data_IF_441187733773
#
_entry.id   IF_441187733773
#
_cell.length_a   1.000
_cell.length_b   1.000
_cell.length_c   1.000
_cell.angle_alpha   90.00
_cell.angle_beta   90.00
_cell.angle_gamma   90.00
#
_symmetry.space_group_name_H-M   'P 1'
#
loop_
_entity.id
_entity.type
_entity.pdbx_description
1 polymer ?
#
# COMPACT_ATOMS: atom_id res chain seq x y z
N UNK A 1 -9.06 -19.95 -16.80
CA UNK A 1 -10.28 -18.72 -16.92
C UNK A 1 -9.89 -17.81 -16.28
N UNK A 2 -9.58 -16.54 -17.24
CA UNK A 2 -8.77 -15.39 -16.29
C UNK A 2 -10.13 -14.57 -15.62
N UNK A 3 -9.84 -14.24 -14.27
CA UNK A 3 -10.38 -13.14 -13.33
C UNK A 3 -9.66 -12.74 -12.75
N UNK A 4 -8.39 -12.09 -12.74
CA UNK A 4 -7.15 -12.07 -12.10
C UNK A 4 -6.96 -10.37 -12.39
N UNK A 5 -7.15 -9.98 -14.02
CA UNK A 5 -7.29 -8.50 -13.78
C UNK A 5 -8.52 -7.27 -12.98
N UNK A 6 -9.10 -7.44 -12.59
CA UNK A 6 -10.41 -7.41 -11.86
C UNK A 6 -9.61 -6.46 -10.84
N UNK A 7 -9.43 -7.62 -9.59
CA UNK A 7 -8.62 -7.58 -8.43
C UNK A 7 -7.51 -6.98 -8.35
N UNK A 8 -6.71 -7.01 -9.35
CA UNK A 8 -5.05 -5.87 -9.34
C UNK A 8 -5.60 -4.88 -9.38
N UNK A 9 -6.43 -4.47 -10.86
CA UNK A 9 -6.98 -3.29 -10.55
C UNK A 9 -7.89 -2.54 -9.89
N UNK A 10 -8.81 -3.00 -9.02
CA UNK A 10 -9.25 -2.65 -8.03
C UNK A 10 -8.15 -2.40 -6.86
N UNK A 11 -7.55 -2.79 -6.62
CA UNK A 11 -6.36 -2.93 -5.67
C UNK A 11 -5.59 -1.54 -5.39
N UNK A 12 -4.57 -1.46 -7.18
CA UNK A 12 -3.93 0.10 -7.70
C UNK A 12 -4.94 1.12 -7.25
N UNK A 13 -6.27 0.82 -7.80
CA UNK A 13 -7.11 2.18 -7.37
C UNK A 13 -7.54 2.37 -5.95
N UNK A 14 -7.66 1.53 -5.09
CA UNK A 14 -7.74 1.66 -3.36
C UNK A 14 -6.80 2.61 -3.01
N UNK A 15 -5.90 1.88 -3.73
CA UNK A 15 -4.39 2.16 -2.73
C UNK A 15 -4.13 3.86 -3.09
N UNK A 16 -4.49 3.96 -4.77
CA UNK A 16 -3.70 5.38 -5.25
C UNK A 16 -4.92 6.12 -4.53
N UNK A 17 -5.91 5.90 -4.39
CA UNK A 17 -7.14 6.70 -3.62
C UNK A 17 -6.81 7.00 -2.08
N UNK A 18 -6.42 5.86 -1.36
CA UNK A 18 -5.98 5.83 0.07
C UNK A 18 -4.74 7.18 -0.02
N UNK A 19 -3.98 6.52 -0.92
CA UNK A 19 -2.57 7.99 -0.82
C UNK A 19 -3.55 9.23 -1.02
N UNK A 20 -3.95 9.57 -2.36
CA UNK A 20 -4.79 10.81 -2.52
C UNK A 20 -5.15 11.44 -1.38
N UNK A 21 -6.00 10.96 -0.71
CA UNK A 21 -7.05 10.97 0.74
C UNK A 21 -5.90 11.35 1.90
N UNK A 22 -5.00 10.81 1.91
CA UNK A 22 -4.11 10.72 3.43
C UNK A 22 -3.01 11.79 2.64
N UNK A 23 -2.19 12.32 1.34
CA UNK A 23 -1.68 13.14 1.16
C UNK A 23 -2.72 14.85 1.25
N UNK A 24 -3.92 14.55 1.12
CA UNK A 24 -4.42 16.15 0.84
C UNK A 24 -4.79 16.03 2.45
N UNK A 25 -5.14 15.08 3.22
CA UNK A 25 -5.23 15.60 4.61
C UNK A 25 -3.77 15.99 5.19
N UNK A 26 -2.79 16.24 4.92
CA UNK A 26 -1.18 16.40 4.93
C UNK A 26 -0.95 17.43 4.27
N UNK A 27 -2.40 18.33 3.35
CA UNK A 27 -2.29 19.41 2.67
C UNK A 27 -1.83 19.82 1.32
N UNK A 28 -1.15 18.27 0.88
CA UNK A 28 -0.87 18.38 -0.47
C UNK A 28 -1.76 18.65 -1.31
N UNK A 29 -1.71 18.68 -2.81
CA UNK A 29 -2.80 18.67 -3.97
C UNK A 29 -2.35 17.44 -4.62
N UNK A 30 -2.83 16.40 -4.38
CA UNK A 30 -2.43 15.17 -6.06
C UNK A 30 -3.50 15.46 -7.23
N UNK A 31 -2.40 15.21 -7.87
CA UNK A 31 -3.27 15.47 -9.22
C UNK A 31 -3.40 14.04 -10.15
N UNK A 32 -4.17 13.97 -10.45
CA UNK A 32 -3.75 12.69 -11.79
C UNK A 32 -2.54 12.60 -12.12
N UNK A 33 -1.73 11.33 -12.21
CA UNK A 33 -0.93 11.60 -13.12
C UNK A 33 -0.26 11.59 -14.19
N UNK A 34 0.03 12.70 -14.56
CA UNK A 34 0.30 13.51 -16.02
C UNK A 34 1.57 13.12 -16.68
N UNK A 35 1.90 12.87 -17.84
CA UNK A 35 2.95 12.08 -18.64
C UNK A 35 3.43 13.27 -18.69
N UNK A 36 4.66 13.08 -18.13
CA UNK A 36 5.84 14.39 -18.68
C UNK A 36 5.95 14.84 -17.07
N UNK A 37 5.03 15.23 -16.09
CA UNK A 37 5.05 15.33 -14.60
C UNK A 37 6.51 14.53 -13.91
N UNK A 38 7.27 15.54 -14.02
CA UNK A 38 8.69 15.10 -13.12
C UNK A 38 8.80 15.70 -11.37
N UNK A 39 7.72 15.89 -11.35
CA UNK A 39 7.50 15.74 -9.79
C UNK A 39 6.10 15.43 -9.21
N UNK A 40 6.62 13.65 -8.66
CA UNK A 40 5.49 13.77 -7.67
C UNK A 40 5.74 12.33 -6.70
N UNK A 41 5.06 11.32 -6.75
CA UNK A 41 5.17 10.56 -5.66
C UNK A 41 4.55 8.95 -6.94
N UNK A 42 5.80 8.44 -6.88
CA UNK A 42 5.50 7.02 -7.08
C UNK A 42 5.00 5.90 -6.21
N UNK A 43 4.36 5.50 -6.13
CA UNK A 43 4.16 4.19 -5.03
C UNK A 43 3.86 2.66 -6.25
N UNK A 44 4.76 1.83 -5.68
CA UNK A 44 4.94 0.46 -6.27
C UNK A 44 4.38 -0.34 -5.51
N UNK A 45 3.44 -1.27 -5.50
CA UNK A 45 2.76 -2.80 -4.66
C UNK A 45 4.34 -3.43 -4.88
N UNK A 46 4.93 -4.05 -4.39
CA UNK A 46 6.01 -5.21 -3.74
C UNK A 46 5.52 -6.67 -3.83
N UNK A 47 5.32 -6.59 -2.81
CA UNK A 47 4.16 -7.24 -2.27
C UNK A 47 2.59 -7.46 -1.94
N UNK A 48 2.02 -8.42 -2.08
CA UNK A 48 0.74 -8.82 -1.09
C UNK A 48 0.47 -10.09 -1.00
N UNK A 49 0.83 -10.52 -0.15
CA UNK A 49 1.22 -11.81 0.45
C UNK A 49 -0.21 -12.41 1.38
N UNK A 50 -1.00 -13.78 1.19
CA UNK A 50 -1.67 -14.33 1.79
C UNK A 50 -0.89 -15.50 2.04
N UNK A 51 -0.90 -16.16 3.55
CA UNK A 51 -0.75 -16.95 3.49
C UNK A 51 -1.03 -17.78 5.23
N UNK A 52 -1.56 -19.06 5.15
CA UNK A 52 -2.21 -19.98 5.94
C UNK A 52 -1.22 -21.08 6.36
N UNK A 53 -0.55 -21.09 7.44
CA UNK A 53 0.60 -21.48 8.11
C UNK A 53 -0.19 -22.70 9.23
N UNK A 54 -0.82 -23.82 8.62
CA UNK A 54 -1.42 -24.96 9.49
C UNK A 54 -0.07 -25.27 10.80
N UNK A 55 -0.67 -25.34 11.88
CA UNK A 55 -0.08 -25.84 13.15
C UNK A 55 -0.98 -27.10 13.51
N UNK A 56 -0.52 -28.40 14.41
CA UNK A 56 -1.14 -29.49 14.82
C UNK A 56 -2.55 -29.01 15.44
N UNK A 57 -2.99 -27.68 16.24
CA UNK A 57 -4.18 -27.34 17.14
C UNK A 57 -4.85 -26.27 16.65
N UNK A 58 -4.08 -25.49 15.59
CA UNK A 58 -4.64 -24.03 15.22
C UNK A 58 -3.72 -24.00 13.87
N UNK A 59 -4.36 -22.89 12.60
CA UNK A 59 -3.67 -22.35 11.85
C UNK A 59 -3.68 -20.84 12.35
N UNK A 60 -2.09 -20.50 11.65
CA UNK A 60 -2.02 -18.92 11.77
C UNK A 60 -2.16 -18.58 10.43
N UNK A 61 -3.19 -17.02 10.51
CA UNK A 61 -3.12 -16.66 8.81
C UNK A 61 -2.30 -15.17 9.26
N UNK A 62 -1.08 -14.99 7.86
CA UNK A 62 -0.40 -13.79 7.98
C UNK A 62 -0.83 -12.98 6.63
N UNK A 63 -1.54 -11.98 6.57
CA UNK A 63 -1.19 -11.37 5.23
C UNK A 63 0.23 -10.17 5.30
N UNK A 64 1.35 -10.07 4.54
CA UNK A 64 1.84 -9.13 4.42
C UNK A 64 1.39 -8.13 3.28
N UNK A 65 1.96 -6.98 3.21
CA UNK A 65 2.22 -6.02 2.48
C UNK A 65 3.36 -5.08 2.16
N UNK A 66 3.67 -5.27 0.92
CA UNK A 66 4.63 -3.96 0.99
C UNK A 66 4.51 -3.19 -0.13
N UNK A 67 4.40 -1.85 0.72
CA UNK A 67 4.62 -0.76 -0.94
C UNK A 67 5.99 0.00 -0.94
N UNK A 68 6.44 -0.22 -1.80
CA UNK A 68 7.89 0.93 -2.16
C UNK A 68 7.45 2.43 -2.67
N UNK A 69 7.74 3.53 -1.85
CA UNK A 69 7.45 5.02 -2.05
C UNK A 69 8.78 5.58 -2.63
N UNK A 70 8.73 6.28 -4.37
CA UNK A 70 9.71 6.83 -4.80
C UNK A 70 9.14 8.33 -4.78
N UNK A 71 10.01 8.99 -3.92
CA UNK A 71 9.50 10.97 -4.24
C UNK A 71 10.03 10.52 -5.59
N UNK A 72 9.92 11.30 -6.61
CA UNK A 72 10.13 12.32 -7.71
C UNK A 72 10.33 13.60 -7.60
N UNK A 73 11.49 14.29 -8.42
CA UNK A 73 12.02 15.19 -8.21
C UNK A 73 12.47 15.91 -9.50
N UNK A 74 12.18 17.16 -10.60
CA UNK A 74 13.04 16.56 -11.23
C UNK A 74 13.37 16.00 -12.17
N UNK A 75 12.79 14.90 -12.33
CA UNK A 75 13.04 13.79 -12.90
C UNK A 75 13.85 12.66 -12.18
N UNK A 76 14.56 13.64 -11.21
CA UNK A 76 15.66 12.71 -9.94
C UNK A 76 14.38 11.65 -9.12
N UNK A 77 15.28 10.99 -8.31
CA UNK A 77 14.59 10.22 -7.52
C UNK A 77 15.36 10.27 -6.24
N UNK A 78 15.37 11.71 -5.54
CA UNK A 78 16.19 11.93 -4.16
C UNK A 78 15.78 11.34 -3.11
N UNK A 79 14.97 10.75 -2.88
CA UNK A 79 14.03 9.62 -1.72
C UNK A 79 13.21 8.44 -2.13
N UNK A 80 13.57 7.41 -2.02
CA UNK A 80 13.33 5.88 -2.36
C UNK A 80 12.85 5.33 -0.29
N UNK A 81 11.99 4.58 -0.38
CA UNK A 81 11.71 3.42 0.77
C UNK A 81 10.66 2.77 0.82
N UNK A 82 10.85 1.16 1.48
CA UNK A 82 10.06 0.09 1.50
C UNK A 82 9.32 0.28 2.79
N UNK A 83 8.16 0.29 2.57
CA UNK A 83 6.88 0.29 3.96
C UNK A 83 6.31 -0.82 3.50
N UNK A 84 5.97 -0.97 4.93
CA UNK A 84 5.17 -3.05 5.39
C UNK A 84 4.32 -2.63 6.26
N UNK A 85 2.87 -3.27 6.05
CA UNK A 85 2.24 -3.58 7.19
C UNK A 85 1.49 -5.17 7.12
N UNK A 86 0.92 -5.56 8.54
CA UNK A 86 1.17 -6.50 8.23
C UNK A 86 -0.22 -7.43 9.31
N UNK A 87 -0.91 -8.11 8.84
CA UNK A 87 -2.43 -8.87 9.25
C UNK A 87 -1.59 -10.33 10.11
N UNK A 88 -2.11 -10.22 11.41
CA UNK A 88 -1.98 -12.00 12.05
C UNK A 88 -2.73 -12.71 12.81
N UNK A 89 -3.44 -13.56 12.51
CA UNK A 89 -4.71 -14.15 13.27
C UNK A 89 -4.35 -15.02 13.37
N UNK A 90 -4.77 -16.03 14.99
CA UNK A 90 -4.83 -17.62 14.77
C UNK A 90 -6.07 -17.65 14.20
N UNK A 91 -6.22 -18.70 13.55
CA UNK A 91 -7.54 -19.21 13.15
C UNK A 91 -7.62 -21.06 13.52
N UNK A 92 -9.03 -20.83 13.62
CA UNK A 92 -9.31 -22.44 13.49
C UNK A 92 -10.27 -23.09 12.80
N UNK A 93 -10.94 -21.98 12.18
CA UNK A 93 -11.57 -22.62 10.41
C UNK A 93 -11.46 -21.64 9.35
N UNK A 94 -11.49 -21.82 8.33
CA UNK A 94 -11.28 -20.83 7.17
C UNK A 94 -12.22 -20.16 7.15
N UNK A 95 -11.19 -18.64 6.83
CA UNK A 95 -12.35 -17.80 6.88
C UNK A 95 -12.86 -17.50 5.40
N UNK A 96 -14.04 -16.89 6.13
CA UNK A 96 -15.37 -16.55 4.22
C UNK A 96 -14.90 -14.87 3.90
N UNK A 97 -15.09 -14.52 3.14
CA UNK A 97 -14.55 -13.65 1.65
C UNK A 97 -14.34 -12.47 2.68
N UNK A 98 -15.56 -11.65 3.27
CA UNK A 98 -15.48 -10.78 3.96
C UNK A 98 -14.53 -10.59 5.04
N UNK A 99 -13.72 -11.57 5.66
CA UNK A 99 -13.48 -11.85 6.67
C UNK A 99 -11.94 -11.70 5.83
N UNK A 100 -11.43 -12.33 4.87
CA UNK A 100 -10.19 -12.41 3.90
C UNK A 100 -10.47 -10.89 3.08
N UNK A 101 -11.30 -10.14 2.62
CA UNK A 101 -10.82 -8.63 2.45
C UNK A 101 -10.54 -7.83 3.41
N UNK A 102 -10.80 -8.02 4.72
CA UNK A 102 -10.54 -7.50 5.81
C UNK A 102 -9.06 -7.83 5.89
N UNK A 103 -8.52 -8.38 6.42
CA UNK A 103 -7.11 -8.93 6.21
C UNK A 103 -6.27 -8.05 5.65
N UNK A 104 -6.79 -8.53 4.12
CA UNK A 104 -5.80 -7.71 3.35
C UNK A 104 -5.93 -6.08 2.98
N UNK A 105 -7.09 -5.50 3.42
CA UNK A 105 -7.20 -3.84 4.27
C UNK A 105 -6.75 -3.83 4.97
N UNK A 106 -6.59 -4.57 6.22
CA UNK A 106 -5.38 -4.22 7.18
C UNK A 106 -4.12 -3.73 7.15
N UNK A 107 -3.29 -4.92 6.30
CA UNK A 107 -2.57 -4.87 6.53
C UNK A 107 -2.10 -3.39 5.50
N UNK A 108 -2.55 -3.61 4.14
CA UNK A 108 -2.39 -2.25 2.87
C UNK A 108 -3.02 -0.87 3.64
N UNK A 109 -3.71 -0.48 4.85
CA UNK A 109 -3.68 0.42 5.45
C UNK A 109 -2.80 0.75 6.37
N UNK A 110 -2.06 -0.53 6.79
CA UNK A 110 -0.45 -0.07 7.66
C UNK A 110 0.11 0.25 7.43
N UNK A 111 0.41 -0.40 6.11
CA UNK A 111 2.15 0.00 4.92
C UNK A 111 1.50 1.63 4.25
N UNK A 112 -0.06 1.33 4.26
CA UNK A 112 -0.43 3.40 3.53
C UNK A 112 -0.32 4.35 4.30
N UNK A 113 -0.57 4.30 5.83
CA UNK A 113 -0.09 4.72 7.00
C UNK A 113 1.25 4.92 7.64
N UNK A 114 1.96 4.13 7.75
CA UNK A 114 3.60 4.04 7.77
C UNK A 114 3.97 4.99 6.84
N UNK A 115 4.05 4.63 4.82
CA UNK A 115 4.24 5.74 4.46
C UNK A 115 3.82 7.44 4.48
N UNK A 116 2.62 7.73 5.17
CA UNK A 116 1.75 8.17 4.91
C UNK A 116 2.97 9.57 6.23
N UNK A 117 3.21 8.86 7.03
CA UNK A 117 3.66 8.96 8.64
C UNK A 117 5.38 9.39 8.34
N UNK A 118 5.89 8.53 7.40
CA UNK A 118 7.55 8.95 7.40
C UNK A 118 7.39 10.98 6.40
N UNK A 119 8.31 11.26 7.93
CA UNK A 119 8.58 12.41 7.53
C UNK A 119 9.61 12.82 6.52
N UNK A 120 10.74 12.58 6.05
CA UNK A 120 11.50 12.09 4.93
C UNK A 120 10.77 12.33 3.50
N UNK A 121 9.73 11.57 3.64
CA UNK A 121 9.18 11.58 2.24
C UNK A 121 8.29 12.64 2.42
N UNK A 122 7.91 12.72 2.88
CA UNK A 122 6.67 13.87 2.94
C UNK A 122 7.52 15.30 2.94
N UNK A 123 8.95 15.71 3.20
CA UNK A 123 9.57 16.71 2.96
C UNK A 123 9.78 16.93 1.97
N UNK A 124 10.51 15.55 1.31
CA UNK A 124 11.17 15.01 0.00
C UNK A 124 9.69 15.68 -1.31
N UNK A 125 8.47 15.28 -0.83
CA UNK A 125 7.67 15.63 -1.88
C UNK A 125 6.98 17.29 -1.54
N UNK A 126 7.30 17.60 -0.60
CA UNK A 126 7.02 19.29 0.14
C UNK A 126 8.15 20.18 -0.59
N UNK A 127 9.56 20.02 -0.74
CA UNK A 127 10.69 21.05 -1.30
C UNK A 127 9.93 20.78 -2.81
N UNK A 128 9.53 20.49 -3.34
CA UNK A 128 9.04 21.22 -4.51
C UNK A 128 7.74 21.63 -5.38
N UNK A 129 7.04 22.58 -3.95
CA UNK A 129 5.71 23.23 -3.93
C UNK A 129 6.25 25.04 -3.90
#
# INVERSE_FOLDING_TARGET
>A
MGADISLESDLVVAVQRALADGLAKKGFKPDAAQIGNNTGIRVEIRNLDYVIIQGFWAGTLRVDAGLKAICIRNGLRPYERLYHGEFVESIQVVQGKEANERYINTALSDAVNSLLSDRELLDCLAQGI
#
